data_IF_878138117649
#
_entry.id   IF_878138117649
#
_cell.length_a   1.000
_cell.length_b   1.000
_cell.length_c   1.000
_cell.angle_alpha   90.00
_cell.angle_beta   90.00
_cell.angle_gamma   90.00
#
_symmetry.space_group_name_H-M   'P 1'
#
loop_
_entity.id
_entity.type
_entity.pdbx_description
1 polymer ?
#
# COMPACT_ATOMS: atom_id res chain seq x y z
N UNK A 1 8.00 28.57 -25.93
CA UNK A 1 6.77 28.25 -25.29
C UNK A 1 6.28 27.60 -24.30
N UNK A 2 5.69 28.08 -23.19
CA UNK A 2 5.85 27.43 -21.75
C UNK A 2 5.18 26.04 -22.50
N UNK A 3 5.37 24.74 -21.60
CA UNK A 3 4.34 23.36 -22.05
C UNK A 3 3.26 23.60 -21.71
N UNK A 4 1.85 23.48 -22.36
CA UNK A 4 0.37 23.05 -21.23
C UNK A 4 0.47 22.16 -20.05
N UNK A 5 -0.02 22.03 -19.21
CA UNK A 5 -0.03 21.26 -18.06
C UNK A 5 -0.39 19.35 -18.41
N UNK A 6 -0.92 19.20 -19.60
CA UNK A 6 -1.02 18.05 -20.34
C UNK A 6 0.45 17.46 -20.93
N UNK A 7 0.97 18.53 -21.84
CA UNK A 7 2.53 18.43 -22.29
C UNK A 7 3.58 18.03 -21.35
N UNK A 8 3.21 18.88 -20.43
CA UNK A 8 4.31 18.87 -19.30
C UNK A 8 4.14 17.31 -18.43
N UNK A 9 2.69 16.93 -18.42
CA UNK A 9 2.73 15.57 -17.61
C UNK A 9 3.11 14.02 -18.37
N UNK A 10 3.09 14.17 -19.59
CA UNK A 10 3.77 13.22 -21.17
C UNK A 10 4.92 13.22 -20.73
N UNK A 11 5.84 14.76 -20.87
CA UNK A 11 7.27 14.80 -20.97
C UNK A 11 7.74 14.40 -19.78
N UNK A 12 7.03 14.37 -18.14
CA UNK A 12 7.56 13.46 -17.37
C UNK A 12 7.46 12.39 -17.02
N UNK A 13 6.11 11.84 -17.43
CA UNK A 13 5.81 10.32 -17.53
C UNK A 13 6.75 9.58 -18.76
N UNK A 14 7.12 10.42 -19.86
CA UNK A 14 8.40 9.70 -20.69
C UNK A 14 9.87 9.75 -20.24
N UNK A 15 9.93 10.56 -19.28
CA UNK A 15 11.09 10.78 -18.68
C UNK A 15 12.12 11.53 -19.48
N UNK A 16 11.91 12.40 -20.67
CA UNK A 16 12.51 12.77 -21.48
C UNK A 16 11.99 14.33 -22.54
N UNK A 17 12.95 15.21 -21.86
CA UNK A 17 12.68 16.49 -23.29
C UNK A 17 12.94 16.81 -24.24
N UNK A 18 11.97 16.36 -25.34
CA UNK A 18 12.50 16.68 -26.57
C UNK A 18 13.04 18.17 -27.03
N UNK A 19 12.50 19.07 -26.61
CA UNK A 19 12.59 20.37 -26.80
C UNK A 19 14.32 20.53 -26.69
N UNK A 20 14.67 20.22 -25.63
CA UNK A 20 16.16 20.31 -25.03
C UNK A 20 17.03 19.37 -25.04
N UNK A 21 16.49 18.14 -26.15
CA UNK A 21 17.65 16.81 -26.29
C UNK A 21 17.81 16.57 -25.01
N UNK A 22 17.20 16.33 -23.59
CA UNK A 22 17.83 16.40 -22.39
C UNK A 22 17.00 15.18 -21.96
N UNK A 23 17.37 14.02 -21.57
CA UNK A 23 16.95 12.58 -20.53
C UNK A 23 17.06 12.91 -19.19
N UNK A 24 16.17 12.87 -18.23
CA UNK A 24 16.41 13.12 -17.12
C UNK A 24 15.84 11.80 -16.26
N UNK A 25 15.62 10.65 -17.08
CA UNK A 25 15.39 9.49 -16.62
C UNK A 25 15.65 8.37 -17.63
N UNK A 26 16.04 7.14 -17.20
CA UNK A 26 16.47 5.88 -18.48
C UNK A 26 15.15 5.43 -18.62
N UNK A 27 14.03 5.03 -18.43
CA UNK A 27 12.99 4.69 -18.32
C UNK A 27 11.42 5.24 -18.25
N UNK A 28 10.67 4.84 -18.91
CA UNK A 28 9.41 5.53 -19.00
C UNK A 28 8.75 5.12 -18.03
N UNK A 29 7.43 5.63 -17.35
CA UNK A 29 6.43 5.64 -16.01
C UNK A 29 5.54 4.67 -16.49
N UNK A 30 5.53 3.89 -16.97
CA UNK A 30 3.91 3.02 -17.55
C UNK A 30 3.37 2.55 -16.26
N UNK A 31 2.09 1.96 -16.31
CA UNK A 31 0.88 1.96 -15.06
C UNK A 31 0.44 0.69 -16.10
N UNK A 32 0.59 -0.60 -16.04
CA UNK A 32 0.07 -1.70 -15.81
C UNK A 32 -1.01 -1.82 -15.38
N UNK A 33 -2.14 -2.28 -16.27
CA UNK A 33 -3.45 -2.54 -15.42
C UNK A 33 -3.37 -4.22 -15.84
N UNK A 34 -3.02 -4.88 -14.17
CA UNK A 34 -2.68 -5.84 -14.27
C UNK A 34 -3.09 -6.85 -15.09
N UNK A 35 -2.30 -7.30 -16.10
CA UNK A 35 -2.57 -8.93 -16.70
C UNK A 35 -2.39 -9.87 -15.28
N UNK A 36 -4.09 -10.36 -14.93
CA UNK A 36 -4.16 -11.40 -14.46
C UNK A 36 -2.80 -12.47 -14.23
N UNK A 37 -1.89 -12.18 -12.84
CA UNK A 37 -0.96 -13.03 -12.83
C UNK A 37 -1.39 -14.27 -13.13
N UNK A 38 -0.46 -15.40 -13.84
CA UNK A 38 -0.89 -16.27 -14.26
C UNK A 38 -1.10 -17.05 -13.16
N UNK A 39 -1.85 -18.15 -12.87
CA UNK A 39 -1.65 -19.14 -11.64
C UNK A 39 -0.68 -19.62 -11.44
N UNK A 40 0.17 -18.71 -10.63
CA UNK A 40 1.00 -20.23 -10.72
C UNK A 40 0.80 -21.00 -8.76
N UNK A 41 0.34 -22.07 -9.50
CA UNK A 41 -0.01 -23.23 -8.39
C UNK A 41 1.06 -22.95 -7.12
N UNK A 42 0.20 -22.47 -6.17
CA UNK A 42 0.85 -21.98 -4.75
C UNK A 42 0.78 -23.63 -3.98
N UNK A 43 2.01 -23.87 -3.68
CA UNK A 43 2.26 -24.58 -2.61
C UNK A 43 1.45 -24.28 -1.17
N UNK A 44 1.08 -24.72 -0.57
CA UNK A 44 0.22 -24.27 0.72
C UNK A 44 0.54 -22.98 0.82
N UNK A 45 -0.53 -22.14 0.70
CA UNK A 45 -0.56 -20.80 0.93
C UNK A 45 -0.63 -20.56 2.71
N UNK A 46 0.54 -20.31 3.38
CA UNK A 46 0.60 -20.15 4.97
C UNK A 46 -0.04 -18.39 5.16
N UNK A 47 -1.35 -18.40 5.28
CA UNK A 47 -2.24 -17.09 5.54
C UNK A 47 -2.20 -16.90 7.16
N UNK A 48 -2.10 -15.98 7.15
CA UNK A 48 -2.15 -15.03 8.48
C UNK A 48 -3.57 -14.78 8.93
N UNK A 49 -3.55 -15.05 9.72
CA UNK A 49 -4.89 -14.54 10.03
C UNK A 49 -5.22 -13.45 11.26
N UNK A 50 -5.75 -12.25 11.15
CA UNK A 50 -5.49 -11.38 12.48
C UNK A 50 -7.05 -11.15 13.38
N UNK A 51 -7.38 -10.97 14.37
CA UNK A 51 -8.44 -11.01 15.30
C UNK A 51 -8.91 -9.96 15.34
N UNK A 52 -10.09 -9.66 15.22
CA UNK A 52 -11.26 -8.06 15.44
C UNK A 52 -9.80 -7.40 16.90
N UNK A 53 -9.45 -6.37 16.69
CA UNK A 53 -8.71 -5.69 17.49
C UNK A 53 -9.70 -4.00 18.00
N UNK A 54 -9.19 -3.56 19.08
CA UNK A 54 -9.60 -2.46 19.45
C UNK A 54 -8.64 -1.77 20.05
N UNK A 55 -8.05 -0.15 19.76
CA UNK A 55 -7.37 0.79 19.92
C UNK A 55 -7.75 1.84 19.95
N UNK A 56 -8.09 2.59 21.58
CA UNK A 56 -8.40 3.30 22.16
C UNK A 56 -7.44 4.66 22.44
N UNK A 57 -7.39 6.13 21.72
CA UNK A 57 -6.32 7.22 22.75
C UNK A 57 -7.81 8.19 22.65
N UNK A 58 -6.95 9.27 23.44
CA UNK A 58 -8.13 10.17 24.41
C UNK A 58 -8.93 10.90 23.45
N UNK A 59 -9.08 10.43 22.26
CA UNK A 59 -10.28 11.42 21.33
C UNK A 59 -10.60 10.71 19.84
N UNK A 60 -9.53 8.90 20.36
CA UNK A 60 -9.85 9.01 18.55
C UNK A 60 -10.09 7.21 18.88
N UNK A 61 -10.96 6.20 18.37
CA UNK A 61 -11.14 5.32 18.61
C UNK A 61 -10.62 4.73 17.16
N UNK A 62 -9.72 3.24 17.18
CA UNK A 62 -9.55 2.79 15.83
C UNK A 62 -10.08 1.19 16.45
N UNK A 63 -11.17 0.70 15.77
CA UNK A 63 -11.67 -0.53 15.48
C UNK A 63 -11.20 -1.45 14.29
N UNK A 64 -10.65 -2.23 14.61
CA UNK A 64 -10.04 -3.13 13.05
C UNK A 64 -10.77 -4.12 13.25
N UNK A 65 -11.42 -4.45 12.05
CA UNK A 65 -12.14 -5.96 11.95
C UNK A 65 -11.60 -7.14 11.81
N UNK A 66 -11.53 -8.25 11.71
CA UNK A 66 -10.47 -9.55 11.54
C UNK A 66 -10.40 -9.64 10.33
N UNK A 67 -9.40 -10.30 9.61
CA UNK A 67 -8.83 -10.16 8.39
C UNK A 67 -7.91 -11.42 8.56
N UNK A 68 -7.88 -11.32 7.50
CA UNK A 68 -6.75 -12.65 6.43
C UNK A 68 -5.45 -11.83 5.84
N UNK A 69 -4.64 -12.40 5.63
CA UNK A 69 -3.46 -12.67 4.15
C UNK A 69 -2.44 -13.34 4.25
N UNK A 70 -2.64 -13.57 2.64
CA UNK A 70 -1.50 -14.62 2.48
C UNK A 70 -0.22 -14.16 1.98
N UNK A 71 1.30 -15.03 2.28
CA UNK A 71 2.48 -15.00 1.83
C UNK A 71 2.23 -14.85 0.19
N UNK A 72 3.15 -13.68 -0.29
CA UNK A 72 3.43 -13.32 -1.66
C UNK A 72 1.90 -12.17 -1.98
N UNK A 73 1.16 -11.95 -1.25
CA UNK A 73 0.32 -10.79 -1.54
C UNK A 73 0.88 -9.59 -1.16
N UNK A 74 0.38 -8.24 -2.18
CA UNK A 74 0.57 -7.01 -1.59
C UNK A 74 -0.96 -6.06 -1.61
N UNK A 75 -1.08 -6.07 -0.01
CA UNK A 75 -2.12 -5.02 0.41
C UNK A 75 -2.11 -3.51 0.39
N UNK A 76 -3.01 -2.87 -0.55
CA UNK A 76 -2.67 -1.64 -0.32
C UNK A 76 -3.89 -1.04 1.26
N UNK A 77 -2.94 -0.05 2.27
CA UNK A 77 -4.39 0.29 2.93
C UNK A 77 -4.55 1.73 2.42
N UNK A 78 -6.13 1.97 2.28
CA UNK A 78 -6.46 3.14 1.73
C UNK A 78 -7.31 3.96 2.95
N UNK A 79 -7.59 5.45 3.14
CA UNK A 79 -8.13 6.18 3.62
C UNK A 79 -7.74 7.64 3.93
N UNK A 80 -8.16 8.33 4.48
CA UNK A 80 -7.69 9.69 4.98
C UNK A 80 -6.91 9.76 5.93
N UNK A 81 -5.94 10.74 6.09
CA UNK A 81 -5.13 10.71 7.27
C UNK A 81 -5.89 11.06 8.47
N UNK A 82 -4.92 10.36 9.39
CA UNK A 82 -5.75 10.40 10.63
C UNK A 82 -6.74 9.23 10.82
N UNK A 83 -7.24 7.81 10.02
CA UNK A 83 -7.85 7.11 10.16
C UNK A 83 -7.29 5.71 10.88
N UNK A 84 -6.13 5.95 11.25
CA UNK A 84 -5.36 4.68 12.16
C UNK A 84 -4.52 3.63 11.07
N UNK A 85 -4.80 4.07 9.66
CA UNK A 85 -3.75 3.12 9.12
C UNK A 85 -2.05 2.81 9.77
N UNK A 86 -1.25 3.84 9.97
CA UNK A 86 -0.14 3.65 10.29
C UNK A 86 -0.08 2.91 11.80
N UNK A 87 -1.41 3.18 12.56
CA UNK A 87 -1.59 2.18 13.85
C UNK A 87 -2.02 1.08 13.63
N UNK A 88 -2.68 0.83 12.69
CA UNK A 88 -2.77 -0.54 12.11
C UNK A 88 -1.39 -1.26 12.01
N UNK A 89 -0.83 -0.71 11.42
CA UNK A 89 0.70 -1.33 10.60
C UNK A 89 1.19 -1.47 12.25
N UNK A 90 1.27 -0.17 13.26
CA UNK A 90 2.15 -0.93 14.25
C UNK A 90 1.66 -2.04 15.26
N UNK A 91 0.53 -2.45 15.29
CA UNK A 91 0.41 -3.22 16.03
C UNK A 91 0.11 -4.62 15.10
N UNK A 92 0.13 -4.65 14.01
CA UNK A 92 0.62 -5.78 13.36
C UNK A 92 2.58 -6.12 13.40
N UNK A 93 2.93 -4.83 13.43
CA UNK A 93 4.44 -5.70 13.79
C UNK A 93 4.97 -5.65 14.93
N UNK A 94 3.67 -5.95 15.89
CA UNK A 94 3.96 -5.85 17.53
C UNK A 94 4.68 -4.41 18.46
N UNK A 95 4.84 -3.57 17.32
CA UNK A 95 5.30 -2.23 17.76
C UNK A 95 4.39 -1.49 18.89
N UNK A 96 2.98 -1.60 18.72
CA UNK A 96 1.37 -0.81 19.80
C UNK A 96 1.09 -2.39 20.13
N UNK A 97 -0.07 -2.75 21.32
CA UNK A 97 -0.63 -2.99 21.73
C UNK A 97 -2.07 -2.67 21.62
N UNK A 98 -2.98 -3.67 21.17
CA UNK A 98 -4.01 -3.29 20.98
C UNK A 98 -5.08 -3.23 22.80
N UNK A 99 -5.66 -2.71 22.83
CA UNK A 99 -6.48 -2.40 24.53
C UNK A 99 -7.24 -4.03 24.90
N UNK A 100 -7.80 -4.65 23.64
CA UNK A 100 -8.53 -6.37 23.76
C UNK A 100 -6.67 -6.96 23.71
N UNK A 101 -6.63 -7.51 24.66
CA UNK A 101 -5.16 -8.76 24.73
C UNK A 101 -5.76 -9.60 23.90
N UNK A 102 -4.89 -9.73 22.64
CA UNK A 102 -5.18 -10.67 21.08
C UNK A 102 -3.99 -11.24 21.45
N UNK A 103 -3.77 -12.39 21.04
CA UNK A 103 -2.78 -13.06 20.71
C UNK A 103 -2.78 -13.45 19.11
N UNK A 104 -1.67 -12.71 18.44
CA UNK A 104 -1.48 -12.75 17.38
C UNK A 104 -0.55 -14.02 16.91
N UNK A 105 -1.11 -14.61 15.79
CA UNK A 105 -0.69 -16.05 15.92
C UNK A 105 0.65 -16.38 14.98
N UNK A 106 1.76 -16.22 15.71
CA UNK A 106 2.83 -16.19 14.86
C UNK A 106 2.80 -17.55 14.03
#
# INVERSE_FOLDING_TARGET
MPFSVREGINVFLEGYIRTENLRFRDVELTFKIAERAKDYELKQHYVQKYPRMTKTFSTFQLTIEPGEFSESEIIVLLGQNGTGKTTFMRILAGLEKPDTDVNLSR
#
